data_IF_354547730648
#
_entry.id   IF_354547730648
#
_cell.length_a   1.000
_cell.length_b   1.000
_cell.length_c   1.000
_cell.angle_alpha   90.00
_cell.angle_beta   90.00
_cell.angle_gamma   90.00
#
_symmetry.space_group_name_H-M   'P 1'
#
loop_
_entity.id
_entity.type
_entity.pdbx_description
1 polymer ?
#
# COMPACT_ATOMS: atom_id res chain seq x y z
N UNK A 1 17.92 -15.51 -13.37
CA UNK A 1 18.65 -14.65 -13.45
C UNK A 1 20.08 -15.26 -13.34
N UNK A 2 21.18 -14.56 -14.12
CA UNK A 2 22.45 -14.93 -13.94
C UNK A 2 22.90 -14.23 -12.92
N UNK A 3 23.74 -14.89 -12.46
CA UNK A 3 25.05 -14.69 -11.55
C UNK A 3 25.60 -12.74 -11.99
N UNK A 4 25.54 -11.90 -11.83
CA UNK A 4 26.14 -10.56 -11.97
C UNK A 4 27.25 -10.68 -11.60
N UNK A 5 28.35 -10.44 -13.09
CA UNK A 5 29.81 -10.34 -12.61
C UNK A 5 30.50 -8.79 -11.59
N UNK A 6 29.80 -8.19 -11.78
CA UNK A 6 30.23 -6.93 -10.70
C UNK A 6 28.82 -6.00 -10.84
N UNK A 7 28.64 -5.35 -9.25
CA UNK A 7 27.98 -4.42 -8.93
C UNK A 7 28.51 -3.41 -9.16
N UNK A 8 27.40 -2.44 -9.93
CA UNK A 8 28.01 -0.94 -9.99
C UNK A 8 27.86 -0.57 -8.65
N UNK A 9 28.63 0.56 -8.37
CA UNK A 9 28.90 1.26 -7.02
C UNK A 9 27.94 2.09 -6.79
N UNK A 10 27.50 2.61 -7.64
CA UNK A 10 25.77 3.28 -7.34
C UNK A 10 25.00 2.76 -6.73
N UNK A 11 25.08 1.32 -7.57
CA UNK A 11 23.88 0.77 -6.85
C UNK A 11 24.36 0.15 -5.61
N UNK A 12 25.36 -0.29 -5.38
CA UNK A 12 25.77 -0.45 -3.80
C UNK A 12 25.23 0.68 -2.84
N UNK A 13 25.83 1.52 -3.75
CA UNK A 13 25.15 3.02 -2.53
C UNK A 13 23.87 3.33 -2.24
N UNK A 14 23.11 3.11 -3.39
CA UNK A 14 21.96 4.01 -3.10
C UNK A 14 21.22 2.42 -2.46
N UNK A 15 21.31 0.97 -2.78
CA UNK A 15 20.92 0.03 -2.17
C UNK A 15 21.42 0.13 -0.59
N UNK A 16 21.96 0.79 -0.10
CA UNK A 16 22.86 0.63 1.74
C UNK A 16 21.65 1.85 1.97
N UNK A 17 21.71 3.13 1.47
CA UNK A 17 20.70 3.76 1.80
C UNK A 17 19.21 3.63 1.85
N UNK A 18 19.23 2.91 0.78
CA UNK A 18 17.82 2.13 0.51
C UNK A 18 17.26 1.11 2.10
N UNK A 19 18.30 -0.07 2.33
CA UNK A 19 18.23 -0.84 3.58
C UNK A 19 18.33 0.31 4.78
N UNK A 20 19.05 1.19 4.99
CA UNK A 20 19.43 1.68 6.09
C UNK A 20 18.10 2.26 6.94
N UNK A 21 17.35 2.93 5.80
CA UNK A 21 16.11 3.48 6.02
C UNK A 21 15.02 2.54 6.25
N UNK A 22 15.25 1.58 5.47
CA UNK A 22 13.91 0.93 5.78
C UNK A 22 14.27 -0.24 7.51
N UNK A 23 15.75 -0.09 7.78
CA UNK A 23 15.91 -0.40 9.09
C UNK A 23 15.29 0.44 9.91
N UNK A 24 14.97 1.40 10.17
CA UNK A 24 15.20 2.14 10.76
C UNK A 24 13.77 3.49 10.50
N UNK A 25 13.03 2.85 9.62
CA UNK A 25 11.73 3.57 8.93
C UNK A 25 10.42 3.79 10.06
N UNK A 26 10.82 2.49 11.25
CA UNK A 26 9.12 2.81 11.94
C UNK A 26 9.51 3.39 13.75
N UNK A 27 10.82 3.91 13.15
CA UNK A 27 11.40 4.43 15.03
C UNK A 27 10.58 5.54 15.13
N UNK A 28 10.49 6.35 14.23
CA UNK A 28 9.55 7.46 14.10
C UNK A 28 8.41 7.47 14.87
N UNK A 29 7.12 6.33 14.05
CA UNK A 29 6.24 6.01 14.87
C UNK A 29 5.94 5.52 16.06
N UNK A 30 7.00 4.45 16.09
CA UNK A 30 6.96 4.14 17.24
C UNK A 30 7.73 4.86 18.59
N UNK A 31 7.97 5.74 18.28
CA UNK A 31 8.45 6.65 19.76
C UNK A 31 6.89 7.84 19.52
N UNK A 32 6.47 8.10 18.39
CA UNK A 32 4.96 8.79 18.49
C UNK A 32 4.35 8.21 18.82
N UNK A 33 4.18 7.02 19.24
CA UNK A 33 3.04 6.17 19.94
C UNK A 33 3.69 5.68 21.51
N UNK A 34 4.89 5.81 21.41
CA UNK A 34 5.12 5.56 22.91
C UNK A 34 4.63 6.96 23.57
N UNK A 35 5.29 8.40 22.75
CA UNK A 35 5.13 9.75 23.13
C UNK A 35 3.13 9.86 23.56
N UNK A 36 2.87 9.67 22.62
CA UNK A 36 1.51 10.31 22.89
C UNK A 36 0.14 9.78 23.73
N UNK A 37 0.63 8.26 23.54
CA UNK A 37 0.23 6.91 24.20
C UNK A 37 -1.60 6.87 23.53
N UNK A 38 -1.09 6.94 22.27
CA UNK A 38 -2.51 7.52 21.42
C UNK A 38 -2.21 6.53 19.75
N UNK A 39 -2.77 5.59 19.51
CA UNK A 39 -2.88 4.97 17.84
C UNK A 39 -4.12 5.46 17.40
N UNK A 40 -4.38 6.33 17.29
CA UNK A 40 -5.67 6.24 16.72
C UNK A 40 -5.55 6.55 15.20
N UNK A 41 -5.95 5.85 14.32
CA UNK A 41 -5.35 6.24 13.02
C UNK A 41 -4.55 5.54 12.10
N UNK A 42 -3.88 4.39 13.16
CA UNK A 42 -3.04 3.70 12.67
C UNK A 42 -3.94 2.39 12.23
N UNK A 43 -3.79 1.87 11.46
CA UNK A 43 -4.21 0.33 11.07
C UNK A 43 -3.16 -0.72 11.99
N UNK A 44 -4.08 -1.64 12.66
CA UNK A 44 -3.43 -2.51 13.40
C UNK A 44 -3.55 -4.22 12.57
N UNK A 45 -4.24 -4.18 11.75
CA UNK A 45 -4.09 -5.08 10.79
C UNK A 45 -2.59 -5.28 9.48
N UNK A 46 -3.08 -3.62 9.73
CA UNK A 46 -1.59 -3.11 8.12
C UNK A 46 -0.11 -3.82 9.54
N UNK A 47 -0.10 -3.27 10.69
CA UNK A 47 0.92 -3.44 10.93
C UNK A 47 1.26 -4.65 10.85
N UNK A 48 0.44 -6.04 11.59
CA UNK A 48 0.46 -7.02 11.86
C UNK A 48 0.91 -7.98 10.51
N UNK A 49 0.18 -7.34 9.30
CA UNK A 49 0.51 -8.21 7.90
C UNK A 49 1.84 -7.45 7.75
N UNK A 50 2.29 -6.59 7.78
CA UNK A 50 3.77 -6.28 7.80
C UNK A 50 4.87 -6.76 8.59
N UNK A 51 4.47 -7.49 9.33
CA UNK A 51 5.27 -8.17 10.61
C UNK A 51 5.12 -9.56 9.54
N UNK A 52 4.18 -9.77 9.45
CA UNK A 52 4.10 -11.24 8.82
C UNK A 52 5.46 -11.63 7.36
N UNK A 53 5.11 -10.30 6.93
CA UNK A 53 5.80 -9.93 5.58
C UNK A 53 7.51 -10.68 5.70
N UNK A 54 7.56 -10.36 6.98
CA UNK A 54 9.04 -10.40 7.02
C UNK A 54 9.74 -11.53 7.07
N UNK A 55 9.02 -12.77 7.45
CA UNK A 55 9.09 -14.27 7.42
C UNK A 55 9.48 -14.46 5.89
N UNK A 56 8.57 -14.55 5.04
CA UNK A 56 8.92 -15.20 3.84
C UNK A 56 10.14 -14.13 3.12
N UNK A 57 10.45 -12.57 3.60
CA UNK A 57 11.19 -12.31 3.05
C UNK A 57 12.65 -12.31 3.67
N UNK A 58 12.48 -12.60 5.07
CA UNK A 58 13.58 -13.14 5.70
C UNK A 58 14.26 -14.70 4.26
N UNK A 59 13.69 -15.59 4.89
CA UNK A 59 13.67 -16.72 3.63
C UNK A 59 14.23 -16.21 2.62
N UNK A 60 13.37 -15.72 1.85
CA UNK A 60 13.96 -15.25 0.37
C UNK A 60 15.62 -14.88 0.14
N UNK A 61 15.80 -13.93 1.45
CA UNK A 61 17.15 -12.99 1.46
C UNK A 61 18.54 -14.27 1.77
N UNK A 62 17.86 -14.81 3.04
CA UNK A 62 18.59 -16.31 3.23
C UNK A 62 19.27 -16.76 1.89
N UNK A 63 17.85 -17.79 1.23
CA UNK A 63 17.89 -19.06 0.52
C UNK A 63 19.07 -18.05 -0.39
N UNK A 64 18.81 -16.45 -1.13
CA UNK A 64 19.37 -16.09 -2.32
C UNK A 64 20.89 -15.98 -2.07
N UNK A 65 21.15 -16.14 -0.74
CA UNK A 65 22.76 -15.73 0.24
C UNK A 65 22.73 -14.39 -0.25
N UNK A 66 21.94 -13.02 -0.11
CA UNK A 66 22.27 -11.84 0.16
C UNK A 66 23.33 -11.31 0.72
N UNK A 67 23.45 -9.75 1.12
CA UNK A 67 24.62 -9.04 1.52
C UNK A 67 23.94 -9.14 3.02
N UNK A 68 24.97 -9.05 3.85
CA UNK A 68 24.21 -8.84 5.67
C UNK A 68 22.98 -7.76 5.96
N UNK A 69 23.23 -6.71 5.35
CA UNK A 69 22.18 -5.73 5.41
C UNK A 69 20.83 -6.31 4.38
N UNK A 70 20.68 -6.80 3.88
CA UNK A 70 19.81 -6.84 3.34
C UNK A 70 18.96 -8.62 3.93
N UNK A 71 19.55 -9.01 4.78
CA UNK A 71 19.25 -10.05 5.68
C UNK A 71 18.59 -9.56 6.88
N UNK A 72 19.29 -8.61 6.89
CA UNK A 72 19.32 -7.98 8.65
C UNK A 72 17.59 -7.20 8.29
N UNK A 73 17.44 -6.45 7.07
CA UNK A 73 16.42 -5.55 6.85
C UNK A 73 15.12 -6.19 6.86
N UNK A 74 15.03 -7.62 6.26
CA UNK A 74 13.52 -8.03 6.93
C UNK A 74 13.18 -8.27 8.39
N UNK A 75 14.30 -9.07 9.17
CA UNK A 75 14.53 -8.68 9.92
C UNK A 75 13.66 -7.80 11.63
N UNK A 76 14.25 -6.61 10.87
CA UNK A 76 14.54 -4.97 11.60
C UNK A 76 12.95 -4.98 11.23
N UNK A 77 12.50 -4.66 10.05
CA UNK A 77 11.14 -4.40 9.36
C UNK A 77 10.05 -5.28 9.94
N UNK A 78 10.20 -7.02 10.66
CA UNK A 78 9.64 -8.00 11.27
C UNK A 78 9.14 -7.46 12.12
N UNK A 79 10.52 -7.12 12.76
CA UNK A 79 9.97 -6.86 14.49
C UNK A 79 9.44 -5.38 14.66
N UNK A 80 10.06 -4.43 13.84
CA UNK A 80 9.83 -2.91 14.64
C UNK A 80 8.14 -2.93 14.25
N UNK A 81 7.27 -3.52 13.12
CA UNK A 81 6.00 -3.72 12.61
C UNK A 81 5.14 -4.57 13.64
N UNK A 82 6.06 -5.42 14.12
CA UNK A 82 5.17 -6.21 15.64
C UNK A 82 5.27 -5.42 16.83
N UNK A 83 6.53 -4.71 17.04
CA UNK A 83 6.37 -3.68 18.22
C UNK A 83 5.57 -2.92 17.72
N UNK A 84 5.32 -2.22 16.51
CA UNK A 84 3.97 -1.36 16.24
C UNK A 84 2.73 -1.41 16.86
N UNK A 85 2.44 -2.74 16.20
CA UNK A 85 1.41 -3.35 16.53
C UNK A 85 1.18 -3.51 17.87
N UNK A 86 1.84 -4.22 18.99
CA UNK A 86 1.50 -4.01 20.07
C UNK A 86 1.63 -3.35 20.93
N UNK A 87 1.81 -1.99 20.66
CA UNK A 87 1.66 -0.28 20.81
C UNK A 87 -0.01 -0.45 20.60
N UNK A 88 -0.74 -0.43 19.16
CA UNK A 88 -1.95 -0.50 19.11
C UNK A 88 -2.79 -1.59 19.94
N UNK A 89 -2.55 -2.60 20.19
CA UNK A 89 -3.38 -3.21 21.06
C UNK A 89 -3.09 -2.58 22.33
N UNK A 90 -2.24 -1.93 22.85
CA UNK A 90 -1.73 -1.39 24.22
C UNK A 90 -2.57 0.01 24.26
N UNK A 91 -2.23 0.58 23.75
CA UNK A 91 -2.51 1.90 23.77
C UNK A 91 -3.88 2.28 22.80
N UNK A 92 -4.51 1.33 21.58
CA UNK A 92 -5.23 1.66 21.16
C UNK A 92 -6.78 0.96 21.83
N UNK A 93 -6.58 -0.29 21.77
CA UNK A 93 -7.48 -1.65 22.66
C UNK A 93 -7.67 -1.38 24.33
N UNK A 94 -6.63 -0.70 24.65
CA UNK A 94 -6.45 -0.94 26.16
C UNK A 94 -6.00 -2.57 26.63
N UNK A 95 -5.40 -3.23 26.10
CA UNK A 95 -4.99 -3.91 26.75
C UNK A 95 -3.58 -3.77 27.85
N UNK A 96 -3.72 -5.14 28.64
CA UNK A 96 -2.36 -4.97 29.44
C UNK A 96 -1.06 -4.84 28.41
N UNK A 97 -0.40 -4.62 29.28
CA UNK A 97 1.24 -4.03 28.55
C UNK A 97 2.15 -5.80 28.24
N UNK A 98 2.07 -6.50 29.60
CA UNK A 98 2.01 -7.54 29.64
C UNK A 98 1.69 -8.92 28.88
N UNK A 99 0.66 -8.87 28.59
CA UNK A 99 0.01 -9.85 27.84
C UNK A 99 0.22 -9.31 26.36
N UNK A 100 0.21 -8.03 25.59
CA UNK A 100 0.70 -7.70 24.22
C UNK A 100 1.73 -8.20 24.34
N UNK A 101 2.98 -7.88 25.28
CA UNK A 101 4.21 -8.20 25.10
C UNK A 101 4.19 -9.64 25.13
N UNK A 102 3.95 -10.65 25.82
CA UNK A 102 3.77 -11.80 25.46
C UNK A 102 3.36 -12.22 24.66
N UNK A 103 2.36 -11.64 23.74
CA UNK A 103 1.50 -12.07 22.56
C UNK A 103 2.58 -12.28 21.13
N UNK A 104 3.16 -10.80 21.69
CA UNK A 104 4.39 -10.41 20.66
C UNK A 104 5.15 -10.72 20.81
N UNK A 105 5.59 -12.14 21.96
CA UNK A 105 7.00 -12.65 22.14
C UNK A 105 7.16 -13.88 21.21
N UNK A 106 5.62 -14.49 21.67
CA UNK A 106 5.37 -15.69 20.76
C UNK A 106 5.20 -15.69 19.35
N UNK A 107 4.46 -14.88 18.78
CA UNK A 107 4.51 -14.41 17.48
C UNK A 107 5.50 -14.66 16.76
N UNK A 108 7.01 -13.65 17.43
CA UNK A 108 8.00 -13.97 16.97
C UNK A 108 8.96 -14.72 16.94
N UNK A 109 8.89 -15.45 17.84
CA UNK A 109 9.28 -16.90 18.01
C UNK A 109 8.68 -17.98 17.20
N UNK A 110 7.19 -18.09 16.80
CA UNK A 110 6.79 -18.56 15.66
C UNK A 110 6.97 -18.20 14.04
N UNK A 111 7.22 -16.82 14.27
CA UNK A 111 7.46 -16.48 13.04
C UNK A 111 9.39 -16.89 12.88
N UNK A 112 10.12 -16.84 13.76
CA UNK A 112 11.47 -17.39 14.12
C UNK A 112 11.35 -19.01 13.34
N UNK A 113 10.47 -19.83 13.72
CA UNK A 113 10.57 -21.07 14.23
C UNK A 113 10.15 -21.63 12.26
N UNK A 114 8.97 -20.89 12.03
CA UNK A 114 8.54 -20.91 10.32
C UNK A 114 9.66 -20.53 9.55
N UNK A 115 10.06 -19.58 9.73
CA UNK A 115 11.45 -18.84 9.11
C UNK A 115 12.23 -19.71 8.98
N UNK A 116 12.93 -20.75 9.72
CA UNK A 116 13.87 -21.48 10.19
C UNK A 116 13.44 -23.13 9.42
N UNK A 117 12.13 -23.22 9.54
CA UNK A 117 11.60 -24.41 9.03
C UNK A 117 11.38 -24.24 7.60
N UNK A 118 11.09 -22.93 6.67
CA UNK A 118 11.34 -22.78 5.41
C UNK A 118 12.60 -23.15 4.99
N UNK A 119 13.38 -22.13 5.84
CA UNK A 119 14.59 -22.66 5.10
C UNK A 119 15.53 -23.72 5.18
N UNK A 120 15.11 -24.55 6.03
CA UNK A 120 15.99 -25.96 5.82
C UNK A 120 15.16 -27.01 5.11
N UNK A 121 13.70 -26.63 4.99
CA UNK A 121 13.44 -27.47 3.84
C UNK A 121 13.38 -27.66 2.65
N UNK A 122 13.55 -26.07 2.14
CA UNK A 122 13.81 -25.21 0.59
C UNK A 122 15.32 -25.38 0.45
N UNK A 123 16.54 -25.12 1.07
CA UNK A 123 17.83 -24.98 0.86
C UNK A 123 17.96 -26.00 0.31
N UNK A 124 17.86 -27.97 0.81
CA UNK A 124 18.22 -28.88 -0.21
C UNK A 124 18.04 -28.69 -1.60
N UNK A 125 16.79 -28.61 -1.79
CA UNK A 125 16.15 -28.53 -3.14
C UNK A 125 17.04 -27.25 -3.87
N UNK A 126 16.80 -25.83 -3.42
CA UNK A 126 17.85 -24.96 -3.88
C UNK A 126 18.96 -25.14 -4.33
N UNK A 127 19.89 -25.73 -3.72
CA UNK A 127 21.53 -26.58 -4.17
C UNK A 127 21.35 -27.26 -5.09
N UNK A 128 20.43 -27.50 -5.72
CA UNK A 128 20.59 -28.83 -6.44
C UNK A 128 19.84 -28.20 -7.78
N UNK A 129 19.98 -26.69 -7.67
CA UNK A 129 19.96 -26.29 -9.25
C UNK A 129 17.69 -25.72 -9.24
N UNK A 130 17.52 -26.41 -8.20
CA UNK A 130 15.45 -25.40 -8.23
C UNK A 130 15.09 -24.62 -7.77
N UNK A 131 15.28 -23.53 -8.63
CA UNK A 131 14.83 -22.32 -8.01
C UNK A 131 13.19 -21.67 -7.92
N UNK A 132 12.60 -22.37 -7.94
CA UNK A 132 10.79 -22.23 -8.21
C UNK A 132 10.48 -22.23 -6.77
N UNK A 133 10.69 -23.11 -5.72
CA UNK A 133 10.22 -22.85 -4.40
C UNK A 133 10.60 -21.33 -4.01
N UNK A 134 11.92 -20.86 -3.98
CA UNK A 134 12.44 -19.48 -3.47
C UNK A 134 11.50 -18.16 -4.17
N UNK A 135 11.42 -18.69 -5.37
CA UNK A 135 10.60 -17.68 -5.84
C UNK A 135 9.31 -17.44 -5.83
N UNK A 136 9.03 -18.65 -5.71
CA UNK A 136 7.18 -18.53 -4.73
C UNK A 136 7.45 -17.42 -3.25
N UNK A 137 7.99 -18.59 -2.58
CA UNK A 137 8.54 -17.33 -1.64
C UNK A 137 8.80 -15.69 -1.30
N UNK A 138 9.39 -15.59 -2.57
CA UNK A 138 9.37 -14.39 -3.05
C UNK A 138 8.16 -13.45 -3.24
N UNK A 139 7.36 -14.16 -4.45
CA UNK A 139 6.32 -13.75 -4.78
C UNK A 139 5.22 -13.72 -3.68
N UNK A 140 5.54 -14.27 -2.26
CA UNK A 140 4.43 -14.32 -1.18
C UNK A 140 4.80 -13.17 -0.09
N UNK A 141 6.25 -12.94 -0.51
CA UNK A 141 6.68 -12.08 0.45
C UNK A 141 6.14 -10.57 0.14
N UNK A 142 6.07 -10.36 -1.17
CA UNK A 142 5.90 -9.30 -2.07
C UNK A 142 4.03 -8.83 -1.82
N UNK A 143 3.47 -9.93 -1.76
CA UNK A 143 2.05 -9.96 -1.81
C UNK A 143 1.45 -10.02 -0.48
N UNK A 144 1.68 -10.26 0.44
CA UNK A 144 1.90 -9.89 1.54
C UNK A 144 1.94 -8.51 1.97
N UNK A 145 3.27 -8.08 1.56
CA UNK A 145 3.57 -6.81 1.90
C UNK A 145 2.60 -5.73 1.43
N UNK A 146 2.45 -6.01 -0.14
CA UNK A 146 1.10 -5.19 -0.54
C UNK A 146 -0.33 -5.10 0.25
N UNK A 147 -0.66 -6.51 0.52
CA UNK A 147 -1.78 -6.83 1.27
C UNK A 147 -1.73 -5.50 2.69
N UNK A 148 -0.58 -6.05 3.44
CA UNK A 148 -0.61 -4.45 4.44
C UNK A 148 -1.10 -3.24 4.12
N UNK A 149 -0.77 -2.80 2.71
CA UNK A 149 -1.44 -1.13 2.41
C UNK A 149 -2.71 -1.47 1.99
N UNK A 150 -3.70 -2.66 2.27
CA UNK A 150 -5.13 -2.70 1.94
C UNK A 150 -6.33 -1.76 2.29
N UNK A 151 -5.67 -1.65 3.94
CA UNK A 151 -6.56 -1.09 5.07
C UNK A 151 -5.98 0.57 4.84
N UNK A 152 -4.96 1.27 4.08
CA UNK A 152 -5.10 2.53 4.06
C UNK A 152 -5.77 3.21 3.21
N UNK A 153 -6.18 2.97 1.73
CA UNK A 153 -7.22 3.61 1.12
C UNK A 153 -8.64 3.82 2.10
N UNK A 154 -9.00 2.68 2.52
CA UNK A 154 -10.67 2.74 3.69
C UNK A 154 -10.48 4.05 4.74
N UNK A 155 -9.38 3.80 5.25
CA UNK A 155 -8.88 4.82 6.48
C UNK A 155 -9.23 6.33 5.58
N UNK A 156 -7.93 6.92 4.20
CA UNK A 156 -8.09 8.04 3.88
C UNK A 156 -9.70 7.89 3.38
N UNK A 157 -9.99 7.20 2.46
CA UNK A 157 -11.66 7.68 2.29
C UNK A 157 -12.66 8.08 3.21
N UNK A 158 -12.71 7.06 4.85
CA UNK A 158 -13.17 7.39 5.86
C UNK A 158 -12.90 9.18 6.57
N UNK A 159 -11.86 9.29 6.14
CA UNK A 159 -11.37 10.31 6.82
C UNK A 159 -11.08 11.86 6.10
N UNK A 160 -11.78 11.62 4.58
CA UNK A 160 -11.88 12.32 3.68
C UNK A 160 -10.52 12.84 3.11
N UNK A 161 -9.66 11.55 2.87
CA UNK A 161 -8.04 12.05 2.26
C UNK A 161 -7.66 12.56 3.22
N UNK A 162 -8.06 12.91 5.06
CA UNK A 162 -7.00 13.26 5.75
C UNK A 162 -5.71 12.07 6.65
N UNK A 163 -4.74 11.57 6.05
CA UNK A 163 -4.03 10.52 7.10
C UNK A 163 -3.93 10.98 8.31
N UNK A 164 -4.69 9.98 9.14
CA UNK A 164 -4.56 10.20 10.77
C UNK A 164 -3.38 8.99 11.27
N UNK A 165 -2.97 9.02 12.50
CA UNK A 165 -2.04 8.13 13.12
C UNK A 165 -0.70 7.85 12.66
N UNK A 166 -0.81 7.57 10.93
CA UNK A 166 0.71 7.98 10.49
C UNK A 166 1.83 8.85 10.24
N UNK A 167 2.55 8.53 11.01
CA UNK A 167 3.35 9.69 11.56
C UNK A 167 4.07 9.95 9.79
N UNK A 168 4.59 11.45 9.80
CA UNK A 168 5.21 11.51 8.47
C UNK A 168 6.71 11.88 8.40
N UNK A 169 6.92 11.04 9.42
CA UNK A 169 8.82 11.18 9.27
C UNK A 169 8.87 9.22 9.08
N UNK A 170 8.21 8.53 10.00
CA UNK A 170 8.26 7.64 9.16
C UNK A 170 8.02 7.18 7.64
N UNK A 171 6.82 7.60 7.30
CA UNK A 171 6.30 7.92 6.23
C UNK A 171 7.54 8.31 5.11
N UNK A 172 8.19 9.43 5.06
CA UNK A 172 9.50 9.75 4.53
C UNK A 172 10.61 9.08 4.64
N UNK A 173 10.74 8.54 5.76
CA UNK A 173 11.90 7.19 5.44
C UNK A 173 11.43 5.82 4.52
N UNK A 174 10.16 5.68 5.00
CA UNK A 174 10.11 4.81 4.20
C UNK A 174 9.83 4.62 2.53
N UNK A 175 9.33 6.25 2.33
CA UNK A 175 9.35 6.38 1.04
C UNK A 175 11.11 6.22 0.30
N UNK A 176 11.78 7.16 0.99
CA UNK A 176 13.06 7.26 0.77
C UNK A 176 13.76 5.67 0.58
N UNK A 177 13.56 4.80 1.51
CA UNK A 177 13.80 3.22 1.47
C UNK A 177 13.12 2.96 0.04
N UNK A 178 11.61 3.20 -0.04
CA UNK A 178 11.71 2.85 -1.92
C UNK A 178 12.40 3.21 -2.66
N UNK A 179 12.52 4.59 -2.71
CA UNK A 179 12.91 5.07 -3.78
C UNK A 179 14.56 4.80 -3.88
N UNK A 180 15.56 4.65 -2.94
CA UNK A 180 16.93 4.63 -3.37
C UNK A 180 16.83 3.07 -3.81
N UNK A 181 16.24 1.80 -3.04
CA UNK A 181 16.19 0.48 -3.65
C UNK A 181 15.80 0.18 -4.69
N UNK A 182 14.69 1.09 -5.36
CA UNK A 182 14.16 0.87 -6.86
C UNK A 182 15.56 2.01 -7.66
N UNK A 183 16.32 2.86 -7.18
CA UNK A 183 17.30 3.62 -8.16
C UNK A 183 18.55 2.48 -8.03
N UNK A 184 18.95 2.06 -7.01
CA UNK A 184 19.72 1.02 -7.08
C UNK A 184 19.48 -0.18 -8.03
N UNK A 185 18.70 -0.81 -8.31
CA UNK A 185 18.07 -1.56 -9.03
C UNK A 185 18.32 -0.83 -10.54
N UNK A 186 17.67 0.05 -10.67
CA UNK A 186 17.96 0.52 -12.09
C UNK A 186 19.20 1.19 -12.44
N UNK A 187 20.03 1.38 -11.48
CA UNK A 187 21.59 1.62 -11.35
C UNK A 187 22.72 -0.18 -11.63
N UNK A 188 21.67 -1.12 -11.74
CA UNK A 188 22.40 -2.15 -12.02
C UNK A 188 22.36 -2.88 -13.39
N UNK A 189 23.06 -3.82 -13.96
CA UNK A 189 23.19 -4.47 -15.14
C UNK A 189 22.43 -5.14 -15.53
N UNK A 190 21.54 -5.76 -14.55
CA UNK A 190 20.46 -6.61 -14.82
C UNK A 190 18.68 -5.82 -14.08
N UNK A 191 17.87 -5.51 -14.36
CA UNK A 191 16.34 -4.99 -13.79
C UNK A 191 16.14 -6.42 -13.05
N UNK A 192 15.79 -6.47 -11.72
CA UNK A 192 15.06 -7.32 -10.90
C UNK A 192 13.43 -6.97 -10.98
N UNK A 193 12.25 -7.33 -11.66
CA UNK A 193 11.55 -7.07 -12.21
C UNK A 193 10.16 -7.02 -11.47
N UNK A 194 10.98 -8.08 -10.16
CA UNK A 194 9.86 -8.50 -9.34
C UNK A 194 9.92 -7.21 -7.86
N UNK A 195 11.34 -6.72 -8.13
CA UNK A 195 11.66 -6.36 -6.80
C UNK A 195 12.01 -4.62 -7.00
N UNK A 196 11.71 -4.82 -8.13
CA UNK A 196 11.83 -2.85 -8.92
C UNK A 196 9.90 -2.98 -8.95
N UNK A 197 9.27 -3.48 -9.02
CA UNK A 197 7.64 -3.72 -9.38
C UNK A 197 7.26 -3.11 -7.83
N UNK A 198 8.04 -4.05 -7.12
CA UNK A 198 7.46 -3.84 -5.45
C UNK A 198 8.30 -2.69 -5.10
N UNK A 199 9.02 -2.10 -5.48
CA UNK A 199 9.59 -0.16 -4.90
C UNK A 199 9.01 0.47 -5.56
N UNK A 200 8.33 0.21 -6.95
CA UNK A 200 7.69 1.31 -7.40
C UNK A 200 6.30 1.36 -6.81
N UNK A 201 5.66 0.10 -6.66
CA UNK A 201 4.48 0.21 -6.06
C UNK A 201 4.40 0.94 -4.53
N UNK A 202 5.17 1.01 -4.10
CA UNK A 202 5.21 1.67 -2.74
C UNK A 202 5.62 3.11 -2.33
N UNK A 203 6.78 3.52 -3.45
CA UNK A 203 6.91 4.35 -3.80
C UNK A 203 4.98 5.04 -4.42
N UNK A 204 4.53 4.87 -4.99
CA UNK A 204 3.19 5.18 -5.67
C UNK A 204 2.34 5.12 -4.40
N UNK A 205 2.16 4.26 -3.88
CA UNK A 205 1.35 4.04 -2.83
C UNK A 205 1.40 5.25 -1.95
N UNK A 206 2.35 5.46 -1.24
CA UNK A 206 3.27 6.52 -0.04
C UNK A 206 2.92 7.88 -0.69
N UNK A 207 3.10 8.37 -1.84
CA UNK A 207 2.89 9.23 -2.50
C UNK A 207 1.24 9.66 -2.65
N UNK A 208 0.67 8.53 -3.26
CA UNK A 208 -0.79 8.92 -2.68
C UNK A 208 -1.24 8.99 -1.46
N UNK A 209 -0.72 8.84 -0.47
CA UNK A 209 -1.25 9.41 1.12
C UNK A 209 -0.12 10.67 1.38
N UNK A 210 1.05 10.73 0.86
CA UNK A 210 0.96 12.37 1.20
C UNK A 210 0.49 13.21 0.32
N UNK A 211 -0.21 13.20 -0.85
CA UNK A 211 -0.49 13.86 -2.14
C UNK A 211 -2.13 13.86 -1.71
N UNK A 212 -2.41 13.21 -0.83
CA UNK A 212 -4.17 13.16 0.03
C UNK A 212 -4.13 13.72 1.08
N UNK A 213 -3.06 13.51 1.82
CA UNK A 213 -3.50 14.69 3.13
C UNK A 213 -2.58 16.38 2.73
N UNK A 214 -2.28 16.18 1.32
CA UNK A 214 -1.78 17.84 0.83
C UNK A 214 -3.60 18.51 0.47
N UNK A 215 -3.76 17.74 -0.23
CA UNK A 215 -5.80 17.94 -0.56
C UNK A 215 -6.15 18.44 0.13
N UNK A 216 -6.29 17.21 0.93
CA UNK A 216 -6.89 17.78 2.63
C UNK A 216 -6.92 19.38 3.40
N UNK A 217 -5.00 19.12 3.50
CA UNK A 217 -4.57 20.54 4.25
C UNK A 217 -5.44 21.93 3.20
N UNK A 218 -5.52 21.45 1.98
CA UNK A 218 -5.40 23.20 1.28
C UNK A 218 -7.39 23.52 1.02
N UNK A 219 -8.17 21.95 1.06
CA UNK A 219 -9.61 22.06 1.22
C UNK A 219 -9.86 22.71 2.62
N UNK A 220 -8.88 22.27 3.84
CA UNK A 220 -9.31 22.38 4.93
C UNK A 220 -8.97 23.68 5.93
N UNK A 221 -7.90 24.42 5.35
CA UNK A 221 -7.11 25.62 5.45
C UNK A 221 -8.42 26.72 5.63
N UNK A 222 -9.25 26.90 5.41
CA UNK A 222 -10.31 28.01 5.92
C UNK A 222 -10.43 27.96 7.36
N UNK A 223 -10.72 26.28 7.56
CA UNK A 223 -11.81 25.85 8.68
C UNK A 223 -10.46 25.51 9.75
N UNK A 224 -9.49 25.28 9.54
CA UNK A 224 -8.45 25.03 9.98
C UNK A 224 -8.09 26.58 10.94
N UNK A 225 -7.83 27.54 10.04
CA UNK A 225 -7.65 28.70 10.45
C UNK A 225 -8.85 29.28 11.68
N UNK A 226 -9.95 29.12 11.07
CA UNK A 226 -11.08 29.75 12.42
C UNK A 226 -11.29 28.69 13.71
N UNK A 227 -10.18 27.54 13.23
CA UNK A 227 -10.13 27.15 14.75
C UNK A 227 -8.98 27.26 15.45
N UNK A 228 -8.01 27.28 14.49
CA UNK A 228 -6.78 28.25 15.52
C UNK A 228 -7.15 29.20 16.33
N UNK A 229 -7.80 29.93 15.31
CA UNK A 229 -8.55 31.75 15.73
C UNK A 229 -9.28 31.62 17.08
N UNK A 230 -10.37 30.22 16.85
CA UNK A 230 -10.93 29.80 18.52
C UNK A 230 -10.32 29.24 19.48
N UNK A 231 -9.30 28.53 19.41
CA UNK A 231 -8.02 27.97 20.12
C UNK A 231 -8.49 26.40 20.07
N UNK A 232 -9.11 26.40 19.24
CA UNK A 232 -9.42 24.88 19.03
C UNK A 232 -8.64 23.86 18.26
N UNK A 233 -8.41 22.75 18.23
CA UNK A 233 -8.44 22.02 16.90
C UNK A 233 -9.05 21.76 16.23
N UNK A 234 -8.56 21.47 14.75
CA UNK A 234 -9.68 20.75 13.67
C UNK A 234 -10.72 19.70 14.25
N UNK A 235 -10.07 18.87 15.37
CA UNK A 235 -11.54 17.75 15.71
C UNK A 235 -12.00 17.94 16.97
N UNK A 236 -12.07 19.61 17.76
CA UNK A 236 -12.56 19.75 18.23
C UNK A 236 -13.85 21.03 17.96
N UNK A 237 -13.61 21.33 16.71
CA UNK A 237 -13.99 22.79 16.12
C UNK A 237 -15.37 22.03 14.99
N UNK A 238 -16.48 22.55 15.71
CA UNK A 238 -17.97 22.34 15.17
C UNK A 238 -18.03 22.44 13.77
N UNK A 239 -17.49 23.14 13.35
CA UNK A 239 -17.56 23.29 11.57
C UNK A 239 -16.34 21.84 10.80
N UNK A 240 -15.34 21.96 11.68
CA UNK A 240 -14.00 20.54 11.50
C UNK A 240 -15.09 19.21 11.70
N UNK A 241 -15.69 19.25 12.57
CA UNK A 241 -16.30 18.02 12.93
C UNK A 241 -17.49 17.62 12.20
N UNK A 242 -18.27 18.68 11.65
CA UNK A 242 -19.30 18.49 10.19
C UNK A 242 -19.15 18.49 9.00
N UNK A 243 -17.86 19.16 8.56
CA UNK A 243 -16.88 18.42 7.45
C UNK A 243 -16.80 17.14 7.71
N UNK A 244 -16.05 16.69 8.62
CA UNK A 244 -15.78 15.64 8.60
C UNK A 244 -17.05 14.25 8.94
N UNK A 245 -18.08 14.82 9.19
CA UNK A 245 -19.11 13.62 9.42
C UNK A 245 -19.90 13.73 8.38
N UNK A 246 -20.54 15.01 7.10
CA UNK A 246 -20.62 14.49 5.79
C UNK A 246 -19.44 13.61 5.03
N UNK A 247 -20.26 12.46 5.03
CA UNK A 247 -19.47 11.11 3.97
C UNK A 247 -19.04 11.76 3.15
N UNK A 248 -17.75 11.05 2.18
CA UNK A 248 -17.61 11.40 0.74
C UNK A 248 -18.93 10.84 -0.16
N UNK A 249 -19.21 11.79 -0.71
CA UNK A 249 -20.54 11.67 -1.50
C UNK A 249 -19.65 10.71 -3.26
N UNK A 250 -19.55 9.64 -2.43
CA UNK A 250 -18.26 8.96 -3.71
C UNK A 250 -19.71 8.81 -4.81
N UNK A 251 -20.93 8.51 -4.50
CA UNK A 251 -22.22 7.86 -5.36
C UNK A 251 -22.92 9.28 -6.47
N UNK A 252 -22.52 10.03 -6.40
CA UNK A 252 -22.89 11.95 -6.83
C UNK A 252 -21.59 11.92 -7.51
N UNK A 253 -20.48 12.25 -6.99
CA UNK A 253 -18.91 12.02 -7.78
C UNK A 253 -18.66 10.99 -9.35
N UNK A 254 -19.09 9.81 -8.75
CA UNK A 254 -19.08 8.70 -9.52
C UNK A 254 -20.06 8.97 -10.34
N UNK A 255 -21.18 9.35 -10.16
CA UNK A 255 -22.43 9.64 -11.27
C UNK A 255 -22.08 10.92 -12.05
N UNK A 256 -21.34 12.01 -11.56
CA UNK A 256 -20.56 12.78 -13.01
C UNK A 256 -19.80 12.38 -13.30
N UNK A 257 -18.84 11.62 -12.94
CA UNK A 257 -17.73 11.23 -14.08
C UNK A 257 -18.36 10.37 -15.18
N UNK A 258 -19.54 9.33 -14.93
CA UNK A 258 -20.11 8.56 -15.63
C UNK A 258 -21.29 9.87 -16.76
N UNK A 259 -21.76 10.55 -15.88
CA UNK A 259 -22.40 11.32 -16.80
C UNK A 259 -21.51 12.47 -18.24
N UNK A 260 -20.51 13.05 -17.59
CA UNK A 260 -19.17 13.65 -18.39
C UNK A 260 -18.08 12.57 -19.69
N UNK A 261 -17.93 11.49 -19.02
CA UNK A 261 -17.96 10.09 -20.16
C UNK A 261 -18.58 9.91 -20.85
N UNK A 262 -19.88 9.86 -20.72
CA UNK A 262 -21.13 9.80 -21.40
C UNK A 262 -21.56 10.95 -22.38
N UNK A 263 -21.21 12.22 -21.89
CA UNK A 263 -21.50 13.13 -22.42
C UNK A 263 -20.33 13.74 -23.67
N UNK A 264 -19.09 13.10 -23.51
CA UNK A 264 -17.79 13.11 -23.93
C UNK A 264 -17.82 12.07 -25.61
N UNK A 265 -18.41 10.89 -24.76
CA UNK A 265 -18.70 9.79 -26.18
C UNK A 265 -19.84 10.57 -27.39
N UNK A 266 -20.86 10.92 -26.35
CA UNK A 266 -22.01 11.86 -27.40
C UNK A 266 -21.46 12.71 -28.31
N UNK A 267 -20.79 13.76 -27.49
CA UNK A 267 -20.07 14.83 -28.33
C UNK A 267 -18.72 14.38 -29.26
N UNK A 268 -18.28 13.45 -29.10
CA UNK A 268 -17.10 12.43 -29.62
C UNK A 268 -17.90 11.94 -31.47
N UNK A 269 -19.26 10.85 -31.07
CA UNK A 269 -20.21 10.39 -31.72
C UNK A 269 -20.74 11.47 -33.03
N UNK A 270 -21.40 12.52 -32.15
CA UNK A 270 -21.95 13.65 -32.96
C UNK A 270 -20.56 14.40 -33.54
N UNK A 271 -19.53 14.72 -33.44
CA UNK A 271 -18.28 15.06 -34.02
C UNK A 271 -17.95 14.04 -35.11
N UNK A 272 -18.19 12.74 -34.99
CA UNK A 272 -17.50 11.81 -35.94
C UNK A 272 -19.07 11.61 -37.41
N UNK A 273 -19.91 12.31 -36.81
CA UNK A 273 -21.13 12.24 -37.85
C UNK A 273 -20.94 12.17 -39.14
N UNK A 274 -20.71 11.42 -39.94
CA UNK A 274 -20.38 11.29 -41.29
C UNK A 274 -22.48 11.57 -41.94
N UNK A 275 -22.59 12.15 -42.97
CA UNK A 275 -23.99 12.31 -43.57
C UNK A 275 -23.99 10.75 -43.81
N UNK A 276 -25.04 10.77 -43.30
CA UNK A 276 -25.48 9.06 -44.27
C UNK A 276 -27.29 9.69 -44.10
N UNK A 277 -27.94 9.86 -45.52
CA UNK A 277 -29.04 9.23 -45.73
C UNK A 277 -29.95 9.08 -45.08
N UNK A 278 -31.13 9.82 -45.09
CA UNK A 278 -32.34 9.43 -44.93
C UNK A 278 -33.09 8.49 -45.93
N UNK A 279 -33.35 7.01 -45.41
CA UNK A 279 -33.89 5.93 -45.61
C UNK A 279 -35.60 6.12 -45.81
N UNK A 280 -36.10 6.96 -47.08
CA UNK A 280 -37.76 6.45 -47.23
C UNK A 280 -38.15 5.15 -47.17
N UNK A 281 -39.06 4.74 -46.46
CA UNK A 281 -39.88 3.53 -46.24
C UNK A 281 -40.75 3.32 -47.62
N UNK A 282 -39.60 1.91 -47.56
CA UNK A 282 -40.45 1.68 -48.93
C UNK A 282 -40.99 -0.07 -48.63
N UNK A 283 -42.30 0.20 -49.19
CA UNK A 283 -43.61 -0.96 -48.94
C UNK A 283 -42.99 -2.35 -48.56
N UNK A 284 -43.46 -2.48 -47.58
CA UNK A 284 -43.78 -4.14 -46.78
C UNK A 284 -45.51 -4.11 -47.36
N UNK A 285 -45.30 -5.10 -48.44
CA UNK A 285 -46.52 -5.81 -48.74
C UNK A 285 -46.40 -7.00 -47.78
N UNK A 286 -47.94 -7.01 -47.55
CA UNK A 286 -48.51 -8.20 -46.17
C UNK A 286 -48.87 -9.76 -47.06
N UNK A 287 -48.27 -10.09 -46.37
CA UNK A 287 -48.51 -11.85 -46.99
C UNK A 287 -49.72 -12.26 -45.79
N UNK A 288 -50.68 -12.30 -46.68
CA UNK A 288 -52.13 -13.25 -46.23
C UNK A 288 -52.05 -14.62 -46.09
N UNK A 289 -52.83 -15.32 -44.83
CA UNK A 289 -52.92 -16.33 -44.52
C UNK A 289 -53.82 -16.83 -45.06
N UNK A 290 -54.20 -17.87 -45.34
CA UNK A 290 -55.55 -18.06 -45.92
C UNK A 290 -56.32 -19.50 -44.59
N UNK A 291 -57.57 -18.72 -44.45
CA UNK A 291 -58.62 -19.36 -43.88
C UNK A 291 -59.42 -20.67 -44.57
N UNK A 292 -58.79 -21.64 -43.54
CA UNK A 292 -59.78 -22.74 -44.26
C UNK A 292 -60.95 -23.10 -43.04
N UNK A 293 -62.22 -22.74 -43.29
CA UNK A 293 -63.06 -23.09 -42.15
C UNK A 293 -63.44 -24.20 -42.78
N UNK A 294 -64.23 -25.60 -42.18
CA UNK A 294 -65.07 -26.34 -41.96
C UNK A 294 -65.50 -26.86 -40.62
#
# INVERSE_FOLDING_TARGET
MAPQESIPVAANVLGTIGTVCWCVQLFPQIWRNYRTKNTEGLPPSMMLIWSMSGVPFGVYAVLQQFNLPLIIQPQCFCVLCGVSWAQCLIYGRKWRTWTASLLLILLLAIFTAVEAGLIYAIRPVYSRGISWPVLIIGFIAVFTLLLGYVPIPFELLKRRGRVVGIDFVFLTIDWNGAFFSLMALVAQNEFDVLFGTMYALCCAIEMSMVTSHLIWLVRTRGIRQRAKEAGLTFDEFEEGIQWQSKGLDLERKLRSLFSQSKSETLLSEAASGTYGTFVTPENITPKTVPNARL
#
